data_IF_222067614140
#
_entry.id   IF_222067614140
#
_cell.length_a   1.000
_cell.length_b   1.000
_cell.length_c   1.000
_cell.angle_alpha   90.00
_cell.angle_beta   90.00
_cell.angle_gamma   90.00
#
_symmetry.space_group_name_H-M   'P 1'
#
loop_
_entity.id
_entity.type
_entity.pdbx_description
1 polymer ?
#
# COMPACT_ATOMS: atom_id res chain seq x y z
N UNK A 1 43.57 31.63 -11.17
CA UNK A 1 42.48 30.71 -10.85
C UNK A 1 41.50 31.50 -10.86
N UNK A 2 40.00 31.05 -11.62
CA UNK A 2 38.74 31.30 -10.54
C UNK A 2 38.40 29.98 -10.38
N UNK A 3 37.56 30.24 -8.49
CA UNK A 3 37.24 28.99 -8.12
C UNK A 3 36.05 28.21 -8.83
N UNK A 4 35.89 26.98 -9.14
CA UNK A 4 34.36 26.59 -9.85
C UNK A 4 33.31 26.64 -8.76
N UNK A 5 32.34 26.84 -9.19
CA UNK A 5 31.47 26.63 -8.19
C UNK A 5 30.60 25.52 -8.00
N UNK A 6 30.49 25.19 -6.26
CA UNK A 6 30.07 23.87 -5.96
C UNK A 6 29.28 23.34 -6.86
N UNK A 7 29.29 22.01 -7.09
CA UNK A 7 27.88 21.24 -8.34
C UNK A 7 27.09 21.48 -7.29
N UNK A 8 25.87 22.01 -8.16
CA UNK A 8 24.25 22.63 -7.89
C UNK A 8 24.02 21.29 -6.81
N UNK A 9 23.84 21.55 -5.21
CA UNK A 9 22.80 20.84 -5.08
C UNK A 9 21.70 20.00 -5.11
N UNK A 10 21.44 18.95 -5.04
CA UNK A 10 19.89 18.45 -5.50
C UNK A 10 18.90 19.49 -5.53
N UNK A 11 18.09 19.70 -5.53
CA UNK A 11 17.15 20.75 -5.59
C UNK A 11 16.24 19.52 -4.22
N UNK A 12 16.28 21.08 -3.25
CA UNK A 12 15.58 20.39 -1.66
C UNK A 12 13.89 19.85 -2.14
N UNK A 13 13.44 19.38 -2.58
CA UNK A 13 12.34 19.01 -3.37
C UNK A 13 11.14 18.39 -1.74
N UNK A 14 10.43 19.16 -1.25
CA UNK A 14 9.61 18.57 0.00
C UNK A 14 9.20 17.20 -0.35
N UNK A 15 9.72 16.66 -0.04
CA UNK A 15 9.13 15.10 -0.22
C UNK A 15 7.76 14.79 0.73
N UNK A 16 6.54 14.83 -0.48
CA UNK A 16 5.37 15.40 -0.32
C UNK A 16 5.00 14.82 1.20
N UNK A 17 4.70 15.25 2.51
CA UNK A 17 4.81 14.56 3.51
C UNK A 17 3.41 13.64 3.97
N UNK A 18 3.11 12.56 3.26
CA UNK A 18 1.85 11.87 3.66
C UNK A 18 1.48 11.56 4.97
N UNK A 19 0.23 12.17 5.84
CA UNK A 19 -0.14 12.76 6.58
C UNK A 19 0.01 11.56 7.98
N UNK A 20 0.37 11.51 9.11
CA UNK A 20 0.49 10.36 9.93
C UNK A 20 -0.96 9.39 9.79
N UNK A 21 -1.85 9.90 9.29
CA UNK A 21 -2.74 9.00 10.08
C UNK A 21 -3.04 8.29 8.42
N UNK A 22 -2.70 9.10 7.22
CA UNK A 22 -2.77 8.04 5.56
C UNK A 22 -1.72 7.07 6.08
N UNK A 23 -0.64 7.41 6.65
CA UNK A 23 0.50 6.06 6.62
C UNK A 23 -0.15 5.27 7.38
N UNK A 24 -0.95 5.18 8.58
CA UNK A 24 -1.34 4.02 9.62
C UNK A 24 -2.36 3.82 8.69
N UNK A 25 -3.32 4.54 8.10
CA UNK A 25 -4.35 3.83 7.12
C UNK A 25 -3.70 2.93 5.87
N UNK A 26 -2.82 2.92 5.48
CA UNK A 26 -1.81 2.57 4.26
C UNK A 26 -1.28 1.67 5.13
N UNK A 27 -0.67 1.36 5.94
CA UNK A 27 0.14 0.71 6.86
C UNK A 27 -0.93 -0.64 7.48
N UNK A 28 -2.26 -0.56 7.61
CA UNK A 28 -3.10 -1.75 8.05
C UNK A 28 -3.82 -1.92 7.07
N UNK A 29 -3.98 -1.61 6.07
CA UNK A 29 -4.68 -1.62 4.39
C UNK A 29 -3.96 -2.99 4.08
N UNK A 30 -2.19 -2.85 4.27
CA UNK A 30 -1.62 -4.09 3.29
C UNK A 30 -1.76 -4.89 4.65
N UNK A 31 -1.18 -4.35 5.96
CA UNK A 31 -1.06 -5.66 6.83
C UNK A 31 -2.22 -6.81 7.29
N UNK A 32 -3.50 -6.32 6.97
CA UNK A 32 -4.47 -6.98 7.38
C UNK A 32 -4.60 -8.24 6.64
N UNK A 33 -4.97 -7.94 5.28
CA UNK A 33 -4.86 -9.75 4.90
C UNK A 33 -3.42 -10.44 4.91
N UNK A 34 -2.37 -9.84 5.09
CA UNK A 34 -1.14 -10.65 5.76
C UNK A 34 -1.34 -11.55 7.29
N UNK A 35 -2.14 -10.60 8.85
CA UNK A 35 -2.06 -11.00 9.41
C UNK A 35 -3.31 -11.77 9.37
N UNK A 36 -4.28 -11.72 8.88
CA UNK A 36 -5.53 -12.75 8.21
C UNK A 36 -4.81 -14.01 7.94
N UNK A 37 -3.93 -13.94 6.66
CA UNK A 37 -3.21 -15.20 5.91
C UNK A 37 -2.61 -16.01 7.10
N UNK A 38 -1.98 -15.29 8.04
CA UNK A 38 -0.90 -15.83 8.98
C UNK A 38 -1.82 -16.73 9.97
N UNK A 39 -3.22 -16.17 9.98
CA UNK A 39 -4.43 -16.15 11.44
C UNK A 39 -4.39 -18.23 10.84
N UNK A 40 -3.44 -19.18 11.03
CA UNK A 40 -3.63 -20.35 10.92
C UNK A 40 -5.12 -20.98 11.24
N UNK A 41 -5.24 -20.53 13.25
CA UNK A 41 -6.34 -21.34 13.84
C UNK A 41 -7.97 -20.80 13.20
N UNK A 42 -7.84 -19.98 12.41
CA UNK A 42 -9.14 -19.92 11.50
C UNK A 42 -9.15 -20.78 10.63
N UNK A 43 -8.15 -21.44 9.90
CA UNK A 43 -8.28 -21.85 8.84
C UNK A 43 -7.78 -22.93 8.62
N UNK A 44 -7.65 -24.05 9.69
CA UNK A 44 -6.95 -25.07 10.18
C UNK A 44 -8.83 -26.13 9.79
N UNK A 45 -10.19 -25.14 9.58
CA UNK A 45 -11.06 -25.97 9.74
C UNK A 45 -11.63 -26.37 8.37
N UNK A 46 -11.74 -27.48 7.72
CA UNK A 46 -12.41 -28.48 6.31
C UNK A 46 -13.47 -27.51 5.83
N UNK A 47 -14.06 -27.13 6.76
CA UNK A 47 -15.76 -26.22 6.42
C UNK A 47 -15.65 -25.16 6.85
N UNK A 48 -16.11 -24.44 5.92
CA UNK A 48 -17.16 -24.55 4.65
C UNK A 48 -16.01 -24.58 3.32
N UNK A 49 -16.85 -25.65 2.55
CA UNK A 49 -15.93 -25.71 1.72
C UNK A 49 -16.66 -24.68 0.66
N UNK A 50 -15.94 -24.40 -0.83
CA UNK A 50 -16.60 -23.28 -1.66
C UNK A 50 -16.47 -23.52 -2.65
N UNK A 51 -17.62 -24.70 -3.62
CA UNK A 51 -18.30 -25.14 -5.08
C UNK A 51 -17.46 -26.39 -4.75
N UNK A 52 -16.70 -27.32 -3.56
CA UNK A 52 -15.82 -28.56 -3.49
C UNK A 52 -14.10 -27.64 -3.08
N UNK A 53 -14.21 -26.72 -3.13
CA UNK A 53 -12.80 -26.09 -3.01
C UNK A 53 -12.44 -25.87 -1.70
N UNK A 54 -11.45 -26.61 -0.92
CA UNK A 54 -11.57 -26.39 0.55
C UNK A 54 -11.36 -24.56 1.22
N UNK A 55 -11.37 -24.56 2.27
CA UNK A 55 -11.73 -23.44 2.99
C UNK A 55 -10.06 -22.84 2.72
N UNK A 56 -9.06 -23.34 2.83
CA UNK A 56 -7.85 -23.09 3.06
C UNK A 56 -7.41 -22.37 1.37
N UNK A 57 -7.87 -22.94 0.28
CA UNK A 57 -7.55 -22.13 -0.98
C UNK A 57 -8.62 -21.25 -1.31
N UNK A 58 -9.94 -21.23 -1.44
CA UNK A 58 -10.17 -19.88 -1.61
C UNK A 58 -10.43 -18.64 -0.78
N UNK A 59 -10.49 -18.88 0.35
CA UNK A 59 -9.83 -17.79 1.66
C UNK A 59 -8.15 -17.07 1.13
N UNK A 60 -7.14 -17.78 0.66
CA UNK A 60 -5.87 -17.64 0.66
C UNK A 60 -6.31 -16.35 -1.26
N UNK A 61 -6.87 -16.90 -1.76
CA UNK A 61 -7.01 -15.94 -2.63
C UNK A 61 -8.10 -14.74 -2.57
N UNK A 62 -8.86 -14.91 -1.76
CA UNK A 62 -9.75 -13.95 -1.04
C UNK A 62 -8.79 -12.52 -0.64
N UNK A 63 -7.48 -13.16 0.02
CA UNK A 63 -6.68 -12.48 0.86
C UNK A 63 -5.54 -11.96 0.03
N UNK A 64 -5.46 -12.58 -1.43
CA UNK A 64 -4.11 -12.09 -2.43
C UNK A 64 -5.43 -10.90 -3.24
N UNK A 65 -6.51 -11.18 -3.12
CA UNK A 65 -7.02 -10.08 -3.72
C UNK A 65 -7.51 -9.18 -2.90
N UNK A 66 -7.72 -9.14 -1.66
CA UNK A 66 -7.72 -8.16 -0.81
C UNK A 66 -6.55 -7.19 -0.31
N UNK A 67 -5.01 -7.50 -0.56
CA UNK A 67 -4.00 -7.29 -0.60
C UNK A 67 -3.39 -5.94 -1.55
N UNK A 68 -4.30 -7.38 -3.29
CA UNK A 68 -4.35 -6.31 -4.43
C UNK A 68 -5.09 -5.08 -4.21
N UNK A 69 -6.40 -5.16 -3.70
CA UNK A 69 -7.10 -3.83 -3.16
C UNK A 69 -6.32 -2.65 -2.36
N UNK A 70 -5.72 -3.82 -1.05
CA UNK A 70 -5.03 -2.54 -0.03
C UNK A 70 -3.82 -1.74 -0.85
N UNK A 71 -3.16 -2.59 -1.57
CA UNK A 71 -2.09 -1.99 -2.37
C UNK A 71 -2.75 -0.64 -3.20
N UNK A 72 -4.16 -1.12 -3.97
CA UNK A 72 -4.26 -0.18 -5.23
C UNK A 72 -5.02 1.17 -4.10
N UNK A 73 -5.75 0.95 -3.23
CA UNK A 73 -6.16 1.80 -2.32
C UNK A 73 -4.97 2.62 -1.89
N UNK A 74 -3.61 2.14 -1.27
CA UNK A 74 -3.01 2.81 -0.91
C UNK A 74 -2.22 3.73 -1.84
N UNK A 75 -1.88 2.98 -3.18
CA UNK A 75 -1.76 4.24 -3.92
C UNK A 75 -2.68 5.08 -4.65
N UNK A 76 -3.48 4.71 -4.87
CA UNK A 76 -4.74 6.05 -4.95
C UNK A 76 -5.01 6.92 -3.69
N UNK A 77 -4.63 6.64 -2.44
CA UNK A 77 -4.65 7.27 -1.47
C UNK A 77 -3.37 8.34 -1.15
N UNK A 78 -2.33 7.74 -1.93
CA UNK A 78 -0.93 8.36 -1.78
C UNK A 78 -0.66 9.51 -3.41
N UNK A 79 -1.20 8.68 -4.63
CA UNK A 79 -1.04 9.52 -5.94
C UNK A 79 -2.22 10.68 -5.94
N UNK A 80 -3.35 10.59 -5.68
CA UNK A 80 -4.34 11.33 -5.91
C UNK A 80 -4.55 12.91 -4.81
N UNK A 81 -3.26 13.03 -4.30
CA UNK A 81 -2.99 14.23 -3.71
C UNK A 81 -1.77 14.82 -4.22
N UNK A 82 -1.07 14.76 -5.23
CA UNK A 82 -0.25 15.28 -6.23
C UNK A 82 -1.37 16.22 -6.50
N UNK A 83 -1.37 17.61 -5.69
CA UNK A 83 -2.64 18.11 -6.93
C UNK A 83 -1.70 19.21 -8.16
N UNK A 84 -1.92 19.41 -9.08
CA UNK A 84 -1.43 20.09 -10.39
C UNK A 84 -1.19 21.42 -10.02
N UNK A 85 0.07 21.27 -9.82
CA UNK A 85 0.97 23.07 -9.18
C UNK A 85 0.50 23.90 -10.97
N UNK A 86 -0.93 23.93 -10.71
CA UNK A 86 -1.26 24.54 -12.02
C UNK A 86 -0.41 25.77 -12.57
N UNK A 87 0.06 25.74 -13.42
CA UNK A 87 0.78 26.40 -14.61
C UNK A 87 0.37 27.65 -14.45
N UNK A 88 0.87 28.45 -13.78
CA UNK A 88 0.58 29.77 -13.74
C UNK A 88 1.89 30.92 -14.03
N UNK A 89 2.35 30.75 -14.78
CA UNK A 89 3.39 31.83 -15.58
C UNK A 89 3.45 31.54 -17.06
#
# INVERSE_FOLDING_TARGET
MIPTPPPSAPPDNPRPSLSWTKRVICAVLVASPVVLALSVPLYQRTEPTLGGLPFFYWFQMTMAVAAACGCGATYFIAFRNEPEIGDTQ
#
